data_IF_782564505098
#
_entry.id   IF_782564505098
#
_cell.length_a   1.000
_cell.length_b   1.000
_cell.length_c   1.000
_cell.angle_alpha   90.00
_cell.angle_beta   90.00
_cell.angle_gamma   90.00
#
_symmetry.space_group_name_H-M   'P 1'
#
loop_
_entity.id
_entity.type
_entity.pdbx_description
1 polymer ?
#
# COMPACT_ATOMS: atom_id res chain seq x y z
N UNK A 1 14.40 11.01 -55.76
CA UNK A 1 15.60 11.08 -54.69
C UNK A 1 15.43 11.20 -53.36
N UNK A 2 14.88 10.62 -52.66
CA UNK A 2 15.17 11.25 -51.09
C UNK A 2 16.32 10.27 -50.51
N UNK A 3 17.30 11.29 -50.36
CA UNK A 3 18.47 11.21 -49.50
C UNK A 3 18.18 10.20 -48.27
N UNK A 4 18.64 9.29 -48.12
CA UNK A 4 18.52 8.59 -46.69
C UNK A 4 19.83 8.63 -46.17
N UNK A 5 20.08 9.49 -45.08
CA UNK A 5 20.68 9.47 -44.08
C UNK A 5 21.88 8.61 -43.40
N UNK A 6 22.36 8.09 -43.86
CA UNK A 6 22.95 6.45 -43.09
C UNK A 6 23.52 6.79 -41.71
N UNK A 7 23.78 7.92 -41.32
CA UNK A 7 24.21 8.51 -40.48
C UNK A 7 22.91 8.19 -39.11
N UNK A 8 21.54 9.05 -39.32
CA UNK A 8 20.51 8.38 -38.63
C UNK A 8 20.41 6.80 -38.25
N UNK A 9 20.65 6.03 -39.01
CA UNK A 9 20.44 4.38 -39.03
C UNK A 9 21.44 4.19 -38.22
N UNK A 10 22.49 4.24 -38.02
CA UNK A 10 23.58 4.17 -37.49
C UNK A 10 24.15 4.68 -35.70
N UNK A 11 23.31 5.72 -35.28
CA UNK A 11 22.97 5.94 -34.08
C UNK A 11 21.57 5.04 -33.50
N UNK A 12 20.93 4.71 -34.10
CA UNK A 12 19.35 4.01 -34.00
C UNK A 12 19.90 2.68 -33.67
N UNK A 13 21.14 1.53 -34.23
CA UNK A 13 21.65 0.31 -34.02
C UNK A 13 22.39 0.77 -33.46
N UNK A 14 23.54 1.48 -32.56
CA UNK A 14 24.21 1.46 -31.69
C UNK A 14 23.52 1.77 -30.39
N UNK A 15 22.15 2.28 -30.20
CA UNK A 15 21.63 2.42 -28.46
C UNK A 15 20.99 0.95 -28.34
N UNK A 16 20.52 0.60 -29.93
CA UNK A 16 19.77 -1.05 -29.03
C UNK A 16 21.02 -2.02 -28.96
N UNK A 17 22.09 -2.09 -29.70
CA UNK A 17 23.26 -2.71 -29.12
C UNK A 17 23.52 -2.72 -27.38
N UNK A 18 23.62 -1.76 -27.39
CA UNK A 18 24.09 -1.46 -25.61
C UNK A 18 22.66 -1.70 -24.82
N UNK A 19 21.31 -1.15 -25.10
CA UNK A 19 20.33 -1.98 -24.11
C UNK A 19 20.45 -3.31 -24.45
N UNK A 20 20.95 -4.37 -25.44
CA UNK A 20 20.58 -5.40 -25.41
C UNK A 20 21.82 -6.34 -24.14
N UNK A 21 23.42 -5.19 -24.35
CA UNK A 21 24.27 -6.12 -23.42
C UNK A 21 23.76 -5.72 -22.35
N UNK A 22 23.35 -4.69 -21.61
CA UNK A 22 22.48 -4.56 -20.64
C UNK A 22 21.51 -5.61 -19.98
N UNK A 23 20.44 -5.89 -20.71
CA UNK A 23 19.95 -7.21 -20.45
C UNK A 23 20.33 -8.27 -20.40
N UNK A 24 21.22 -8.74 -21.06
CA UNK A 24 22.27 -9.47 -20.81
C UNK A 24 23.34 -9.66 -19.29
N UNK A 25 23.30 -8.81 -18.99
CA UNK A 25 24.12 -8.33 -17.78
C UNK A 25 23.27 -8.64 -16.46
N UNK A 26 22.02 -8.39 -16.85
CA UNK A 26 21.08 -8.37 -15.68
C UNK A 26 20.59 -10.08 -15.95
N UNK A 27 20.53 -10.48 -16.58
CA UNK A 27 20.26 -12.23 -16.99
C UNK A 27 21.63 -12.41 -16.08
N UNK A 28 22.45 -12.52 -15.97
CA UNK A 28 23.97 -13.07 -15.69
C UNK A 28 23.89 -12.78 -14.09
N UNK A 29 23.41 -11.67 -13.48
CA UNK A 29 24.18 -11.53 -12.45
C UNK A 29 22.54 -11.87 -11.50
N UNK A 30 21.59 -11.64 -11.56
CA UNK A 30 19.95 -12.11 -11.34
C UNK A 30 19.39 -13.64 -11.03
N UNK A 31 19.74 -14.33 -12.35
CA UNK A 31 19.72 -15.63 -12.59
C UNK A 31 18.37 -15.60 -12.38
N UNK A 32 16.58 -14.95 -12.81
CA UNK A 32 15.94 -15.39 -12.96
C UNK A 32 15.53 -16.36 -13.11
N UNK A 33 14.36 -16.90 -12.56
CA UNK A 33 13.51 -18.01 -12.62
C UNK A 33 12.52 -18.65 -13.70
N UNK A 34 11.55 -17.44 -13.95
CA UNK A 34 10.40 -17.13 -14.39
C UNK A 34 10.56 -15.53 -15.14
N UNK A 35 9.37 -15.83 -16.43
CA UNK A 35 9.78 -14.45 -17.03
C UNK A 35 8.80 -13.35 -16.24
N UNK A 36 7.87 -13.65 -15.40
CA UNK A 36 7.68 -12.43 -14.62
C UNK A 36 8.81 -11.81 -13.60
N UNK A 37 9.93 -12.60 -13.22
CA UNK A 37 10.77 -11.74 -12.21
C UNK A 37 11.96 -11.22 -13.16
N UNK A 38 11.86 -11.56 -14.43
CA UNK A 38 12.91 -10.90 -15.49
C UNK A 38 12.44 -9.77 -16.01
N UNK A 39 10.77 -9.60 -15.88
CA UNK A 39 10.14 -8.20 -16.04
C UNK A 39 10.38 -7.68 -15.04
N UNK A 40 10.08 -7.81 -13.85
CA UNK A 40 10.02 -7.35 -12.13
C UNK A 40 11.23 -6.86 -12.25
N UNK A 41 12.69 -7.40 -12.33
CA UNK A 41 14.13 -6.85 -11.80
C UNK A 41 14.38 -5.91 -13.09
N UNK A 42 14.40 -6.23 -14.48
CA UNK A 42 13.78 -4.78 -15.19
C UNK A 42 13.44 -3.75 -15.35
N UNK A 43 12.00 -3.50 -14.60
CA UNK A 43 10.99 -2.71 -14.47
C UNK A 43 11.94 -2.03 -12.57
N UNK A 44 12.09 -2.65 -12.15
CA UNK A 44 12.96 -2.55 -10.66
C UNK A 44 14.20 -1.69 -10.77
N UNK A 45 15.41 -2.26 -11.60
CA UNK A 45 16.52 -1.54 -12.13
C UNK A 45 16.39 0.33 -12.53
N UNK A 46 15.46 -0.44 -13.77
CA UNK A 46 14.94 1.27 -14.32
C UNK A 46 14.73 2.38 -13.97
N UNK A 47 13.77 1.58 -12.82
CA UNK A 47 13.29 2.80 -11.70
C UNK A 47 14.05 3.48 -10.64
N UNK A 48 15.11 2.24 -10.41
CA UNK A 48 15.83 2.75 -9.40
C UNK A 48 17.26 3.75 -10.30
N UNK A 49 17.51 3.48 -11.34
CA UNK A 49 18.24 4.37 -12.46
C UNK A 49 17.59 5.53 -12.75
N UNK A 50 16.36 5.94 -12.92
CA UNK A 50 15.81 6.92 -13.37
C UNK A 50 15.61 7.78 -11.84
N UNK A 51 15.49 7.47 -10.90
CA UNK A 51 15.59 8.05 -9.37
C UNK A 51 17.40 8.42 -8.85
N UNK A 52 18.42 7.65 -9.59
CA UNK A 52 19.52 7.80 -9.31
C UNK A 52 20.18 9.20 -10.21
N UNK A 53 19.74 9.08 -11.41
CA UNK A 53 19.63 10.07 -12.64
C UNK A 53 19.36 11.08 -12.14
N UNK A 54 18.23 11.10 -11.36
CA UNK A 54 17.10 12.33 -11.18
C UNK A 54 17.74 12.78 -9.82
N UNK A 55 18.60 12.03 -8.77
CA UNK A 55 19.27 12.69 -7.87
C UNK A 55 20.79 12.39 -7.72
N UNK A 56 21.32 12.40 -8.86
CA UNK A 56 22.97 12.47 -8.90
C UNK A 56 23.45 13.07 -7.72
N UNK A 57 23.13 13.74 -6.81
CA UNK A 57 23.81 14.58 -5.51
C UNK A 57 24.35 13.51 -4.46
N UNK A 58 23.86 12.03 -4.44
CA UNK A 58 24.08 11.11 -3.37
C UNK A 58 24.87 9.87 -3.92
N UNK A 59 25.39 9.50 -5.06
CA UNK A 59 25.99 8.32 -5.15
C UNK A 59 27.33 8.83 -4.49
N UNK A 60 27.45 8.30 -3.55
CA UNK A 60 28.58 7.56 -3.08
C UNK A 60 29.42 6.20 -3.91
N UNK A 61 30.82 6.13 -3.18
CA UNK A 61 31.41 5.20 -4.17
C UNK A 61 30.72 3.61 -3.85
N UNK A 62 29.93 3.90 -2.78
CA UNK A 62 29.13 2.48 -2.48
C UNK A 62 27.63 2.34 -2.98
N UNK A 63 27.51 1.83 -3.75
CA UNK A 63 25.84 1.94 -4.37
C UNK A 63 25.25 1.17 -3.31
N UNK A 64 25.18 -0.03 -2.59
CA UNK A 64 24.46 -0.13 -1.69
C UNK A 64 24.03 1.15 -0.37
N UNK A 65 24.89 1.71 0.37
CA UNK A 65 24.48 2.63 1.21
C UNK A 65 23.67 3.88 0.18
N UNK A 66 23.64 4.05 -0.69
CA UNK A 66 23.05 4.58 -1.62
C UNK A 66 21.17 4.34 -2.29
N UNK A 67 21.28 3.03 -2.26
CA UNK A 67 20.10 2.24 -2.41
C UNK A 67 19.19 2.10 -0.67
N UNK A 68 19.80 2.04 0.83
CA UNK A 68 19.55 2.21 1.79
C UNK A 68 19.07 3.32 2.31
N UNK A 69 19.29 4.50 1.58
CA UNK A 69 19.40 6.05 1.82
C UNK A 69 17.49 6.03 1.38
N UNK A 70 17.53 5.26 -0.02
CA UNK A 70 16.42 5.56 -1.03
C UNK A 70 15.65 5.17 -0.35
N UNK A 71 15.58 3.53 0.10
CA UNK A 71 14.42 2.48 1.02
C UNK A 71 14.06 3.54 2.64
N UNK A 72 15.45 4.30 2.80
CA UNK A 72 14.92 5.05 4.04
C UNK A 72 14.11 6.18 3.81
N UNK A 73 14.09 6.78 2.80
CA UNK A 73 13.66 8.19 2.43
C UNK A 73 11.73 7.59 2.04
N UNK A 74 12.05 6.53 1.40
CA UNK A 74 10.59 5.65 0.89
C UNK A 74 9.67 5.48 1.88
N UNK A 75 10.05 4.71 3.04
CA UNK A 75 10.09 4.27 4.46
C UNK A 75 9.22 5.48 4.89
N UNK A 76 10.11 6.77 5.21
CA UNK A 76 9.87 7.58 5.63
C UNK A 76 8.86 8.48 4.92
N UNK A 77 8.59 8.46 3.69
CA UNK A 77 7.10 9.09 3.32
C UNK A 77 6.07 8.23 3.28
N UNK A 78 6.57 6.87 3.62
CA UNK A 78 4.96 6.35 3.07
C UNK A 78 4.36 6.43 4.89
N UNK A 79 5.46 5.84 5.51
CA UNK A 79 5.31 6.10 7.19
C UNK A 79 4.35 7.58 7.28
N UNK A 80 4.99 8.49 6.60
CA UNK A 80 4.29 9.55 7.40
C UNK A 80 2.58 9.98 6.29
N UNK A 81 2.78 8.97 4.68
CA UNK A 81 1.27 8.69 4.65
C UNK A 81 0.14 7.82 5.59
N UNK A 82 0.68 6.92 5.65
CA UNK A 82 0.03 5.46 6.60
C UNK A 82 -0.26 6.43 7.82
N UNK A 83 0.45 7.32 8.58
CA UNK A 83 0.53 8.38 9.81
C UNK A 83 -0.67 8.92 9.57
N UNK A 84 -0.95 9.78 8.36
CA UNK A 84 -2.12 10.82 8.20
C UNK A 84 -3.73 9.98 8.13
N UNK A 85 -3.52 8.48 7.42
CA UNK A 85 -4.71 7.88 7.23
C UNK A 85 -5.08 7.59 8.52
N UNK A 86 -4.02 6.80 9.83
CA UNK A 86 -4.62 5.90 11.15
C UNK A 86 -4.69 6.56 12.03
N UNK A 87 -4.39 7.83 11.92
CA UNK A 87 -4.80 8.86 13.15
C UNK A 87 -5.98 9.78 12.35
N UNK A 88 -6.50 9.76 11.68
CA UNK A 88 -7.67 10.36 11.11
C UNK A 88 -8.67 9.93 12.29
N UNK A 89 -9.90 10.95 12.62
CA UNK A 89 -10.45 10.87 13.59
C UNK A 89 -11.54 10.18 13.44
N UNK A 90 -11.98 9.74 12.31
CA UNK A 90 -13.36 8.63 11.53
C UNK A 90 -12.62 7.55 11.99
N UNK A 91 -11.50 6.97 11.24
CA UNK A 91 -10.52 6.01 11.86
C UNK A 91 -10.40 5.33 12.79
N UNK A 92 -9.54 6.65 13.33
CA UNK A 92 -9.81 5.93 14.75
C UNK A 92 -10.79 5.70 15.86
N UNK A 93 -12.06 6.56 15.22
CA UNK A 93 -13.00 6.09 16.50
C UNK A 93 -14.31 5.00 15.67
N UNK A 94 -13.87 4.06 14.58
CA UNK A 94 -14.40 3.21 13.81
C UNK A 94 -13.59 1.98 14.74
N UNK A 95 -11.66 2.19 14.82
CA UNK A 95 -10.97 0.82 14.88
C UNK A 95 -10.94 0.93 16.82
N UNK A 96 -11.53 1.91 16.96
CA UNK A 96 -11.68 2.07 18.59
C UNK A 96 -12.46 0.75 19.29
N UNK A 97 -13.94 1.18 18.51
CA UNK A 97 -15.28 0.52 18.63
C UNK A 97 -14.45 -1.09 18.51
N UNK A 98 -14.11 -1.73 17.08
CA UNK A 98 -13.61 -2.61 16.43
C UNK A 98 -12.89 -3.36 17.04
N UNK A 99 -11.49 -2.63 18.17
CA UNK A 99 -10.65 -2.89 18.88
C UNK A 99 -11.55 -3.05 20.24
N UNK A 100 -12.10 -2.65 20.51
CA UNK A 100 -13.21 -2.55 21.89
C UNK A 100 -13.79 -3.92 21.53
N UNK A 101 -14.72 -4.31 20.47
CA UNK A 101 -15.11 -5.48 20.41
C UNK A 101 -14.47 -6.96 20.09
N UNK A 102 -13.26 -6.79 19.65
CA UNK A 102 -12.09 -7.81 19.43
C UNK A 102 -11.63 -8.12 20.75
N UNK A 103 -11.09 -7.31 21.87
CA UNK A 103 -10.92 -7.11 22.91
C UNK A 103 -11.79 -8.28 23.85
N UNK A 104 -13.32 -7.67 23.48
CA UNK A 104 -14.49 -8.40 24.48
C UNK A 104 -14.45 -10.21 24.09
N UNK A 105 -14.50 -10.04 22.62
CA UNK A 105 -14.73 -11.38 22.21
C UNK A 105 -13.49 -12.25 22.51
N UNK A 106 -12.08 -11.55 22.24
CA UNK A 106 -10.97 -12.43 22.39
C UNK A 106 -10.52 -13.14 23.95
N UNK A 107 -10.95 -12.04 24.49
CA UNK A 107 -11.03 -12.39 26.43
C UNK A 107 -12.06 -13.14 26.92
N UNK A 108 -12.90 -13.66 26.40
CA UNK A 108 -14.48 -14.43 26.56
C UNK A 108 -14.17 -15.64 25.87
N UNK A 109 -14.03 -16.55 26.90
CA UNK A 109 -14.51 -18.19 26.20
C UNK A 109 -16.15 -18.43 26.67
N UNK A 110 -16.08 -18.64 25.17
CA UNK A 110 -17.49 -18.42 24.25
C UNK A 110 -17.66 -19.86 24.69
N UNK A 111 -19.09 -20.42 25.47
CA UNK A 111 -19.44 -21.71 24.83
C UNK A 111 -21.07 -21.78 24.55
N UNK A 112 -21.65 -23.41 25.12
CA UNK A 112 -22.78 -23.16 25.03
C UNK A 112 -23.77 -22.47 25.97
N UNK A 113 -23.26 -22.07 26.63
CA UNK A 113 -23.47 -21.04 28.06
C UNK A 113 -23.84 -19.45 27.71
N UNK A 114 -22.86 -19.32 27.15
CA UNK A 114 -22.61 -17.92 26.56
C UNK A 114 -22.18 -17.24 25.44
N UNK A 115 -22.97 -16.61 25.27
CA UNK A 115 -23.31 -15.99 23.94
C UNK A 115 -23.32 -14.39 23.56
N UNK A 116 -22.00 -13.75 22.94
CA UNK A 116 -22.43 -12.34 22.57
C UNK A 116 -23.07 -12.01 21.23
N UNK A 117 -24.01 -11.23 21.22
CA UNK A 117 -24.64 -10.73 20.09
C UNK A 117 -24.83 -8.96 20.04
N UNK A 118 -24.08 -8.85 18.66
CA UNK A 118 -23.70 -7.39 18.39
C UNK A 118 -24.70 -6.92 17.99
N UNK A 119 -25.02 -5.84 18.08
CA UNK A 119 -26.05 -4.79 17.40
C UNK A 119 -25.73 -3.30 16.91
N UNK A 120 -25.44 -3.35 15.65
CA UNK A 120 -24.51 -2.17 15.10
C UNK A 120 -25.48 -0.97 14.32
N UNK A 121 -25.72 -0.67 15.71
CA UNK A 121 -26.50 1.01 15.70
C UNK A 121 -25.43 2.28 16.21
N UNK A 122 -25.29 3.42 15.75
CA UNK A 122 -25.01 4.28 16.34
C UNK A 122 -25.92 5.39 17.20
N UNK A 123 -25.39 6.27 17.84
CA UNK A 123 -26.10 6.32 19.28
C UNK A 123 -26.63 7.18 18.74
N UNK A 124 -26.89 8.29 18.25
CA UNK A 124 -27.89 9.00 17.58
C UNK A 124 -29.17 8.25 17.03
N UNK A 125 -28.92 6.87 16.26
CA UNK A 125 -30.15 6.47 16.26
C UNK A 125 -30.74 5.89 17.15
N UNK A 126 -30.18 5.16 17.88
CA UNK A 126 -30.58 4.72 19.41
C UNK A 126 -31.50 5.91 20.17
N UNK A 127 -30.98 6.95 20.30
CA UNK A 127 -32.01 7.95 20.69
C UNK A 127 -32.91 8.67 20.30
N UNK A 128 -32.74 8.55 18.63
CA UNK A 128 -34.24 8.80 17.70
C UNK A 128 -35.49 7.92 17.94
N UNK A 129 -34.65 6.95 18.09
CA UNK A 129 -35.44 5.88 18.33
C UNK A 129 -36.49 5.40 19.91
N UNK A 130 -35.64 5.71 20.61
CA UNK A 130 -36.06 5.92 21.73
C UNK A 130 -36.99 7.42 21.87
N UNK A 131 -36.48 8.44 21.16
CA UNK A 131 -37.46 9.74 20.99
C UNK A 131 -39.23 9.07 20.28
N UNK A 132 -38.93 8.38 19.17
CA UNK A 132 -40.04 7.81 18.40
C UNK A 132 -41.18 7.38 19.17
N UNK A 133 -40.54 6.30 20.40
CA UNK A 133 -41.34 5.32 20.66
C UNK A 133 -41.42 5.65 22.32
N UNK A 134 -41.59 6.82 22.62
CA UNK A 134 -41.84 7.40 24.52
C UNK A 134 -43.28 6.83 24.76
N UNK A 135 -43.17 6.44 26.51
CA UNK A 135 -44.33 6.16 27.18
C UNK A 135 -44.63 4.90 26.57
N UNK A 136 -46.11 4.84 26.36
CA UNK A 136 -46.68 3.08 26.11
C UNK A 136 -46.05 2.56 25.36
N UNK A 137 -45.69 3.09 23.91
CA UNK A 137 -45.07 3.05 22.70
C UNK A 137 -44.29 2.00 22.98
N UNK A 138 -43.23 2.19 24.08
CA UNK A 138 -41.73 1.58 24.27
C UNK A 138 -41.83 0.05 23.61
N UNK A 139 -42.34 -0.26 23.92
CA UNK A 139 -42.71 -2.36 24.16
C UNK A 139 -42.46 -2.20 22.44
N UNK A 140 -43.10 -1.84 21.68
CA UNK A 140 -43.28 -1.29 20.14
C UNK A 140 -41.82 -1.52 19.42
N UNK A 141 -40.74 -0.69 20.05
CA UNK A 141 -39.83 -0.63 19.77
C UNK A 141 -38.69 -1.52 19.21
N UNK A 142 -38.02 -1.22 18.10
CA UNK A 142 -36.89 -2.23 17.24
C UNK A 142 -35.83 -2.67 18.14
N UNK A 143 -35.65 -1.81 19.27
CA UNK A 143 -34.75 -2.14 20.54
C UNK A 143 -35.40 -2.96 20.94
N UNK A 144 -36.78 -3.41 21.23
CA UNK A 144 -37.18 -3.93 22.52
C UNK A 144 -37.56 -5.24 22.30
N UNK A 145 -37.83 -5.63 20.80
CA UNK A 145 -38.16 -6.77 19.69
C UNK A 145 -36.35 -7.40 19.64
#
# INVERSE_FOLDING_TARGET
>A
MADTNPEAQAQGAAETLEAGEFASLLQKNFKPKSDRQKEAIEEGVRTLAEQALADSAVVSDDAVKSIEAIIAELDRKLTEQVNQIIHQDDFQALEGTWRGLHHLVSNTETDETLKIRVCNISKKEVGKTLKKFKGAAWDQSPLFK
#
